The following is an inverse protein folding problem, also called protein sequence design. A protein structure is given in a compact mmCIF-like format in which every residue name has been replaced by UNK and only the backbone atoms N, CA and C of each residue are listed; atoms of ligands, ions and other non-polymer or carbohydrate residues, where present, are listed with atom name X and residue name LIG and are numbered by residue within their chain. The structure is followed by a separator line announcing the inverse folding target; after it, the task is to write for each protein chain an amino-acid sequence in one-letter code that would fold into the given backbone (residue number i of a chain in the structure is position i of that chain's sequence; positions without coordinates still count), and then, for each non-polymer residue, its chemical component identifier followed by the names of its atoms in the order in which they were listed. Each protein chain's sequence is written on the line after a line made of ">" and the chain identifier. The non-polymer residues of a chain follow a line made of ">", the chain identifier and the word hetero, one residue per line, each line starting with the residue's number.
data_IF_479462572607
#
_entry.id   IF_479462572607
#
_cell.length_a   1.000
_cell.length_b   1.000
_cell.length_c   1.000
_cell.angle_alpha   90.00
_cell.angle_beta   90.00
_cell.angle_gamma   90.00
#
_symmetry.space_group_name_H-M   'P 1'
#
loop_
_entity.id
_entity.type
_entity.pdbx_description
1 polymer ?
#
# COMPACT_ATOMS: atom_id res chain seq x y z
N UNK A 1 28.85 -15.50 50.10
CA UNK A 1 28.09 -15.63 48.45
C UNK A 1 29.67 -15.00 47.67
N UNK A 2 30.07 -15.36 46.88
CA UNK A 2 31.53 -15.20 45.85
C UNK A 2 30.88 -14.18 45.28
N UNK A 3 32.25 -13.13 45.20
CA UNK A 3 32.13 -12.18 43.87
C UNK A 3 31.57 -12.49 42.68
N UNK A 4 32.29 -13.47 42.37
CA UNK A 4 32.62 -13.99 40.92
C UNK A 4 31.06 -14.53 40.37
N UNK A 5 30.20 -15.04 41.90
CA UNK A 5 28.74 -15.41 41.23
C UNK A 5 27.64 -13.49 41.05
N UNK A 6 28.57 -12.72 41.27
CA UNK A 6 27.39 -11.18 41.25
C UNK A 6 27.75 -11.09 39.61
N UNK A 7 28.97 -11.13 39.61
CA UNK A 7 29.80 -10.75 38.58
C UNK A 7 29.13 -11.01 36.92
N UNK A 8 28.11 -12.06 37.18
CA UNK A 8 27.72 -13.40 36.21
C UNK A 8 26.44 -12.94 35.73
N UNK A 9 25.77 -12.55 37.38
CA UNK A 9 24.34 -12.33 37.44
C UNK A 9 24.01 -10.72 36.97
N UNK A 10 24.87 -9.58 37.01
CA UNK A 10 25.36 -8.31 36.51
C UNK A 10 25.21 -7.95 35.19
N UNK A 11 26.32 -9.38 34.16
CA UNK A 11 26.31 -8.95 32.88
C UNK A 11 25.52 -9.69 32.64
N UNK A 12 24.90 -10.99 33.07
CA UNK A 12 23.76 -11.44 32.54
C UNK A 12 22.36 -10.23 32.36
N UNK A 13 22.04 -9.79 33.55
CA UNK A 13 20.95 -8.84 33.41
C UNK A 13 21.63 -7.58 32.77
N UNK A 14 22.68 -6.88 32.10
CA UNK A 14 22.73 -6.33 31.07
C UNK A 14 22.98 -6.59 29.60
N UNK A 15 22.97 -7.58 29.30
CA UNK A 15 22.99 -8.66 28.45
C UNK A 15 21.28 -8.61 27.82
N UNK A 16 20.17 -8.82 29.08
CA UNK A 16 18.86 -8.89 28.89
C UNK A 16 18.18 -7.87 28.48
N UNK A 17 18.53 -6.68 29.19
CA UNK A 17 18.40 -5.67 28.90
C UNK A 17 19.05 -4.85 27.95
N UNK A 18 20.07 -5.46 27.03
CA UNK A 18 20.33 -4.49 25.92
C UNK A 18 19.25 -5.52 24.86
N UNK A 19 19.06 -6.36 24.87
CA UNK A 19 18.09 -7.57 24.04
C UNK A 19 16.80 -6.58 23.90
N UNK A 20 16.55 -6.20 24.96
CA UNK A 20 15.06 -5.42 25.06
C UNK A 20 15.00 -4.32 24.74
N UNK A 21 15.88 -3.15 24.75
CA UNK A 21 15.76 -1.98 24.21
C UNK A 21 16.30 -2.27 22.58
N UNK A 22 16.91 -3.28 21.72
CA UNK A 22 17.03 -3.83 20.49
C UNK A 22 15.83 -4.50 19.83
N UNK A 23 14.31 -4.52 20.26
CA UNK A 23 13.57 -4.54 19.57
C UNK A 23 12.22 -3.62 20.25
N UNK A 24 12.95 -2.50 20.88
CA UNK A 24 11.88 -1.50 20.64
C UNK A 24 11.68 -0.73 19.61
N UNK A 25 12.78 -0.66 18.17
CA UNK A 25 12.34 -0.13 17.29
C UNK A 25 11.27 -0.63 16.08
N UNK A 26 10.22 -0.48 17.07
CA UNK A 26 9.05 -0.66 16.45
C UNK A 26 9.20 0.31 15.53
N UNK A 27 10.76 0.67 15.03
CA UNK A 27 10.05 1.71 13.65
C UNK A 27 8.57 1.34 13.38
N UNK A 28 7.62 2.66 12.87
CA UNK A 28 6.34 3.02 12.53
C UNK A 28 6.46 1.51 11.15
N UNK A 29 5.83 0.41 11.32
CA UNK A 29 5.25 -0.46 10.92
C UNK A 29 4.30 0.81 10.07
N UNK A 30 4.15 1.27 9.21
CA UNK A 30 2.78 1.58 8.56
C UNK A 30 2.19 0.33 8.57
N UNK A 31 2.05 -0.94 8.85
CA UNK A 31 0.87 -1.85 8.93
C UNK A 31 -0.85 -0.54 8.23
N UNK A 32 0.11 -0.47 7.24
CA UNK A 32 -0.72 -0.06 5.87
C UNK A 32 -2.98 -0.06 5.91
N UNK A 33 -2.94 -0.73 7.15
CA UNK A 33 -4.12 -0.38 7.28
C UNK A 33 -4.63 1.40 7.48
N UNK A 34 -4.07 1.52 5.87
CA UNK A 34 -4.81 2.77 5.43
C UNK A 34 -6.06 1.96 4.94
N UNK A 35 -7.24 1.95 5.04
CA UNK A 35 -8.22 1.79 4.52
C UNK A 35 -8.36 2.58 3.34
N UNK A 36 -6.82 3.43 2.97
CA UNK A 36 -6.63 3.59 1.64
C UNK A 36 -6.91 2.77 0.21
N UNK A 37 -8.12 2.80 -0.05
CA UNK A 37 -8.32 3.05 -1.29
C UNK A 37 -7.62 3.67 -1.97
N UNK A 38 -6.57 3.63 -2.06
CA UNK A 38 -5.11 4.18 -2.63
C UNK A 38 -5.18 3.85 -4.56
N UNK A 39 -6.33 4.80 -5.44
CA UNK A 39 -6.74 3.89 -6.33
C UNK A 39 -5.56 5.17 -6.67
N UNK A 40 -4.38 4.06 -6.77
CA UNK A 40 -3.63 4.95 -7.89
C UNK A 40 -4.30 5.50 -9.19
N UNK A 41 -4.18 6.91 -9.18
CA UNK A 41 -4.76 7.84 -9.87
C UNK A 41 -3.73 7.95 -11.66
N UNK A 42 -5.62 7.44 -12.36
CA UNK A 42 -5.12 6.70 -13.81
C UNK A 42 -4.67 8.05 -14.37
N UNK A 43 -4.09 8.12 -15.70
CA UNK A 43 -3.58 9.07 -16.76
C UNK A 43 -4.74 9.58 -17.35
N UNK A 44 -4.94 11.05 -17.10
CA UNK A 44 -6.08 11.83 -17.40
C UNK A 44 -5.84 11.88 -19.06
N UNK A 45 -7.56 11.46 -19.37
CA UNK A 45 -7.99 11.30 -20.96
C UNK A 45 -7.32 12.13 -22.23
N UNK A 46 -6.70 13.08 -21.81
CA UNK A 46 -6.25 13.71 -23.33
C UNK A 46 -7.10 14.38 -23.96
N UNK A 47 -8.51 14.48 -23.43
CA UNK A 47 -9.89 14.86 -24.43
C UNK A 47 -10.98 15.03 -23.33
N UNK A 48 -12.46 15.67 -23.81
CA UNK A 48 -12.97 15.71 -22.92
C UNK A 48 -14.07 14.51 -22.45
N UNK A 49 -14.73 14.51 -21.23
CA UNK A 49 -15.48 13.21 -20.78
C UNK A 49 -16.70 13.50 -21.00
N UNK A 50 -17.44 13.75 -21.54
CA UNK A 50 -18.48 14.49 -21.52
C UNK A 50 -19.38 13.43 -21.83
N UNK A 51 -18.85 12.42 -23.07
CA UNK A 51 -19.90 11.65 -24.06
C UNK A 51 -19.94 10.72 -22.83
N UNK A 52 -21.24 9.82 -23.47
CA UNK A 52 -22.06 8.82 -22.85
C UNK A 52 -20.92 7.31 -23.15
N UNK A 53 -20.78 6.45 -22.36
CA UNK A 53 -19.71 5.24 -22.09
C UNK A 53 -19.37 4.04 -23.61
N UNK A 54 -21.21 4.42 -24.22
CA UNK A 54 -21.04 3.60 -25.85
C UNK A 54 -19.95 4.34 -26.40
N UNK A 55 -19.90 5.61 -26.59
CA UNK A 55 -19.20 6.58 -27.58
C UNK A 55 -17.46 6.55 -26.76
N UNK A 56 -17.38 6.43 -25.25
CA UNK A 56 -16.05 5.89 -25.63
C UNK A 56 -15.21 4.97 -25.33
N UNK A 57 -16.51 3.69 -25.81
CA UNK A 57 -15.92 2.17 -26.10
C UNK A 57 -15.74 2.03 -27.56
N UNK A 58 -16.44 3.08 -28.56
CA UNK A 58 -16.19 2.93 -29.94
C UNK A 58 -14.75 3.60 -30.27
N UNK A 59 -13.65 3.75 -29.45
CA UNK A 59 -12.69 4.00 -29.62
C UNK A 59 -12.03 3.26 -28.82
N UNK A 60 -12.21 2.64 -28.00
CA UNK A 60 -11.16 2.52 -26.61
C UNK A 60 -11.87 1.18 -26.24
N UNK A 61 -12.90 0.10 -27.06
CA UNK A 61 -13.68 -1.17 -26.58
C UNK A 61 -12.31 -2.12 -26.40
N UNK A 62 -11.31 -2.03 -26.83
CA UNK A 62 -10.19 -3.02 -26.55
C UNK A 62 -9.48 -2.84 -24.80
N UNK A 63 -9.31 -1.71 -24.47
CA UNK A 63 -8.71 -1.54 -23.18
C UNK A 63 -9.89 -1.98 -21.90
N UNK A 64 -10.68 -2.56 -22.29
CA UNK A 64 -11.91 -3.22 -20.99
C UNK A 64 -11.55 -4.81 -20.82
N UNK A 65 -11.00 -5.16 -21.74
CA UNK A 65 -10.16 -6.61 -21.54
C UNK A 65 -8.35 -6.24 -20.70
N UNK A 66 -8.13 -5.05 -21.08
CA UNK A 66 -6.42 -4.92 -20.37
C UNK A 66 -7.05 -4.24 -19.00
N UNK A 67 -7.95 -3.53 -18.69
CA UNK A 67 -8.51 -3.10 -17.42
C UNK A 67 -9.00 -4.29 -16.51
N UNK A 68 -9.82 -5.43 -17.12
CA UNK A 68 -9.98 -6.94 -16.57
C UNK A 68 -8.90 -7.75 -16.09
N UNK A 69 -7.63 -7.67 -16.97
CA UNK A 69 -6.78 -8.29 -16.80
C UNK A 69 -6.34 -8.00 -15.39
N UNK A 70 -5.94 -6.60 -15.84
CA UNK A 70 -4.88 -5.60 -14.38
C UNK A 70 -5.57 -5.51 -13.91
N UNK A 71 -6.62 -5.26 -13.14
CA UNK A 71 -7.69 -4.31 -12.35
C UNK A 71 -8.85 -5.54 -11.74
N UNK A 72 -9.56 -5.82 -12.72
CA UNK A 72 -10.62 -6.90 -12.18
C UNK A 72 -12.12 -6.25 -13.54
N UNK A 73 -12.89 -7.05 -13.35
CA UNK A 73 -14.00 -7.05 -14.26
C UNK A 73 -15.04 -5.64 -13.53
N UNK A 74 -15.07 -5.26 -12.70
CA UNK A 74 -15.87 -4.61 -12.00
C UNK A 74 -15.14 -3.11 -12.41
N UNK A 75 -14.69 -2.70 -13.13
CA UNK A 75 -13.69 -1.58 -13.43
C UNK A 75 -14.02 -0.95 -14.85
N UNK A 76 -14.80 -1.97 -15.53
CA UNK A 76 -14.83 -1.18 -17.38
C UNK A 76 -15.86 0.08 -17.01
N UNK A 77 -16.68 -0.05 -16.00
CA UNK A 77 -18.24 1.22 -16.26
C UNK A 77 -17.46 2.47 -15.16
N UNK A 78 -16.25 2.44 -14.65
CA UNK A 78 -15.42 3.03 -13.45
C UNK A 78 -14.39 3.44 -14.08
N UNK A 79 -14.05 4.03 -15.38
CA UNK A 79 -13.23 4.70 -15.75
C UNK A 79 -12.60 6.13 -14.73
N UNK A 80 -13.75 6.95 -14.54
CA UNK A 80 -13.91 8.26 -14.45
C UNK A 80 -13.30 8.14 -12.51
N UNK A 81 -13.14 6.47 -12.01
CA UNK A 81 -12.72 6.64 -10.40
C UNK A 81 -10.96 6.77 -10.12
N UNK A 82 -10.28 6.34 -11.10
CA UNK A 82 -9.15 6.87 -11.33
C UNK A 82 -8.79 7.41 -12.30
N UNK A 83 -9.27 8.10 -13.35
CA UNK A 83 -8.73 8.80 -14.33
C UNK A 83 -9.64 10.45 -14.26
N UNK A 84 -8.82 11.28 -14.14
CA UNK A 84 -9.24 12.40 -13.83
C UNK A 84 -9.73 13.66 -15.52
N UNK A 85 -10.24 14.08 -16.04
CA UNK A 85 -10.81 15.01 -17.00
C UNK A 85 -9.45 16.05 -16.61
N UNK A 86 -8.96 16.58 -17.99
CA UNK A 86 -8.10 17.26 -18.37
C UNK A 86 -8.83 18.71 -18.16
#
# INVERSE_FOLDING_TARGET
>A
MNAKKWMVLVVALLLMAAFAVGCGDNGNVDNGNDNGNDVVAGPSFGHGTEAPYDDCMACHGDIAEDHEANYGADYEDRCMDCHEAL
#
